data_IF_147631511558
#
_entry.id   IF_147631511558
#
_cell.length_a   1.000
_cell.length_b   1.000
_cell.length_c   1.000
_cell.angle_alpha   90.00
_cell.angle_beta   90.00
_cell.angle_gamma   90.00
#
_symmetry.space_group_name_H-M   'P 1'
#
loop_
_entity.id
_entity.type
_entity.pdbx_description
1 polymer ?
#
# COMPACT_ATOMS: atom_id res chain seq x y z
N UNK A 1 -7.26 18.09 -36.74
CA UNK A 1 -7.13 16.73 -37.64
C UNK A 1 -7.39 15.82 -37.24
N UNK A 2 -6.95 15.28 -35.71
CA UNK A 2 -7.04 13.84 -35.51
C UNK A 2 -8.27 13.45 -35.39
N UNK A 3 -9.66 14.08 -34.86
CA UNK A 3 -10.69 13.52 -34.40
C UNK A 3 -11.52 13.91 -35.54
N UNK A 4 -11.42 14.84 -36.50
CA UNK A 4 -12.12 15.52 -37.44
C UNK A 4 -12.08 14.54 -39.01
N UNK A 5 -10.63 14.51 -39.09
CA UNK A 5 -9.83 13.93 -40.27
C UNK A 5 -9.57 12.44 -40.51
N UNK A 6 -8.53 11.95 -39.25
CA UNK A 6 -8.08 10.56 -39.26
C UNK A 6 -8.54 10.15 -38.15
N UNK A 7 -9.35 9.77 -37.45
CA UNK A 7 -10.39 9.50 -37.38
C UNK A 7 -11.78 8.65 -37.89
N UNK A 8 -11.77 9.63 -39.04
CA UNK A 8 -13.19 9.98 -39.61
C UNK A 8 -12.86 8.88 -40.81
N UNK A 9 -11.62 8.96 -41.11
CA UNK A 9 -11.27 8.36 -42.43
C UNK A 9 -10.82 7.17 -41.90
N UNK A 10 -10.36 6.39 -40.43
CA UNK A 10 -9.27 5.27 -40.48
C UNK A 10 -10.60 4.15 -39.77
N UNK A 11 -11.33 4.98 -38.46
CA UNK A 11 -12.49 4.18 -38.05
C UNK A 11 -13.93 4.40 -38.12
N UNK A 12 -14.38 5.88 -39.20
CA UNK A 12 -15.75 6.26 -38.87
C UNK A 12 -15.89 7.12 -37.57
N UNK A 13 -15.28 7.23 -36.60
CA UNK A 13 -15.15 7.55 -35.18
C UNK A 13 -15.94 6.67 -34.68
N UNK A 14 -16.30 5.53 -34.61
CA UNK A 14 -17.30 4.26 -34.48
C UNK A 14 -16.74 3.42 -33.30
N UNK A 15 -15.05 3.64 -33.38
CA UNK A 15 -14.41 2.06 -32.61
C UNK A 15 -14.45 2.90 -31.15
N UNK A 16 -13.59 3.88 -30.51
CA UNK A 16 -13.21 3.82 -29.74
C UNK A 16 -13.37 5.82 -29.36
N UNK A 17 -13.75 5.89 -27.82
CA UNK A 17 -13.93 7.40 -27.56
C UNK A 17 -12.25 7.84 -27.13
N UNK A 18 -12.45 9.05 -28.10
CA UNK A 18 -11.18 9.79 -27.90
C UNK A 18 -10.97 10.93 -26.42
N UNK A 19 -10.31 11.25 -25.93
CA UNK A 19 -10.28 11.68 -24.77
C UNK A 19 -8.83 13.06 -25.31
N UNK A 20 -8.53 14.08 -25.54
CA UNK A 20 -8.34 15.16 -25.99
C UNK A 20 -7.15 15.45 -25.33
N UNK A 21 -7.21 15.37 -23.71
CA UNK A 21 -6.17 15.77 -22.62
C UNK A 21 -6.20 14.81 -21.68
N UNK A 22 -5.31 14.46 -20.60
CA UNK A 22 -5.41 14.01 -18.92
C UNK A 22 -5.95 14.65 -17.88
N UNK A 23 -5.69 15.97 -18.54
CA UNK A 23 -6.41 16.83 -17.49
C UNK A 23 -7.20 18.04 -18.25
N UNK A 24 -8.72 17.89 -17.35
CA UNK A 24 -9.52 18.77 -18.06
C UNK A 24 -10.99 17.52 -18.99
N UNK A 25 -12.29 18.21 -19.38
CA UNK A 25 -12.88 17.11 -20.06
C UNK A 25 -13.60 16.09 -19.00
N UNK A 26 -13.73 16.46 -17.58
CA UNK A 26 -13.80 15.22 -16.79
C UNK A 26 -12.85 14.24 -16.30
N UNK A 27 -11.47 14.37 -16.62
CA UNK A 27 -10.44 13.89 -16.25
C UNK A 27 -9.60 14.99 -15.18
N UNK A 28 -8.74 14.77 -14.33
CA UNK A 28 -8.32 14.91 -13.31
C UNK A 28 -6.91 14.90 -12.95
N UNK A 29 -5.85 15.09 -13.88
CA UNK A 29 -4.82 15.69 -14.23
C UNK A 29 -3.46 16.00 -13.40
N UNK A 30 -2.45 16.15 -12.77
CA UNK A 30 -1.35 16.89 -12.57
C UNK A 30 -1.17 17.38 -10.77
N UNK A 31 -1.49 15.76 -10.32
CA UNK A 31 -1.03 15.17 -9.08
C UNK A 31 -1.78 15.20 -8.02
N UNK A 32 -1.55 14.88 -6.49
CA UNK A 32 -0.05 15.20 -6.29
C UNK A 32 0.60 14.09 -6.99
N UNK A 33 1.93 14.53 -7.30
CA UNK A 33 3.54 13.95 -7.66
C UNK A 33 4.69 14.17 -6.38
N UNK A 34 3.92 14.32 -5.14
CA UNK A 34 4.60 14.11 -4.11
C UNK A 34 4.37 13.04 -2.64
N UNK A 35 4.70 12.76 -1.98
CA UNK A 35 4.42 12.33 -0.82
C UNK A 35 3.12 13.38 -0.01
N UNK A 36 2.46 13.14 0.24
CA UNK A 36 1.12 14.05 1.92
C UNK A 36 1.09 12.86 2.31
N UNK A 37 0.55 13.17 2.99
CA UNK A 37 -0.44 12.95 4.70
C UNK A 37 -1.53 11.56 4.34
N UNK A 38 -1.76 10.35 4.38
CA UNK A 38 -2.71 9.71 3.60
C UNK A 38 -4.04 10.26 3.85
N UNK A 39 -4.26 10.89 5.13
CA UNK A 39 -5.60 11.73 5.07
C UNK A 39 -5.78 13.19 4.58
N UNK A 40 -4.87 13.88 3.43
CA UNK A 40 -4.78 14.42 3.07
C UNK A 40 -5.20 13.96 1.42
N UNK A 41 -5.42 12.42 1.28
CA UNK A 41 -5.99 11.80 -0.15
C UNK A 41 -7.43 12.34 -0.34
N UNK A 42 -8.04 12.15 1.07
CA UNK A 42 -9.63 11.81 1.00
C UNK A 42 -10.39 13.28 1.02
N UNK A 43 -9.44 14.33 0.69
CA UNK A 43 -9.93 15.74 1.11
C UNK A 43 -8.85 16.68 -0.76
N UNK A 44 -8.72 15.75 -1.24
CA UNK A 44 -7.45 16.27 -2.01
C UNK A 44 -8.68 17.07 -3.37
N UNK A 45 -8.58 17.99 -3.48
CA UNK A 45 -9.39 18.60 -4.83
C UNK A 45 -9.00 18.14 -6.35
N UNK A 46 -8.14 17.05 -6.54
CA UNK A 46 -8.44 16.33 -7.76
C UNK A 46 -8.75 14.29 -7.33
N UNK A 47 -9.20 14.44 -6.63
CA UNK A 47 -9.49 13.10 -6.52
C UNK A 47 -11.09 12.94 -6.37
N UNK A 48 -11.49 13.38 -7.33
CA UNK A 48 -13.15 12.72 -7.49
C UNK A 48 -12.52 12.97 -9.00
N UNK A 49 -14.43 12.80 -9.91
CA UNK A 49 -14.43 12.53 -11.78
C UNK A 49 -13.21 11.17 -12.06
N UNK A 50 -12.84 11.54 -12.84
CA UNK A 50 -11.65 10.81 -13.15
C UNK A 50 -10.51 11.08 -13.00
N UNK A 51 -9.26 10.31 -11.99
CA UNK A 51 -8.22 10.97 -11.61
C UNK A 51 -7.31 10.24 -12.39
N UNK A 52 -6.57 11.19 -13.50
CA UNK A 52 -5.49 10.67 -14.41
C UNK A 52 -4.45 10.00 -14.18
N UNK A 53 -3.88 11.05 -12.80
CA UNK A 53 -2.24 11.19 -12.60
C UNK A 53 -2.03 11.59 -11.19
N UNK A 54 -2.49 10.72 -10.35
CA UNK A 54 -2.17 10.65 -8.67
C UNK A 54 -0.98 9.61 -8.04
N UNK A 55 -0.20 10.48 -7.15
CA UNK A 55 0.96 9.52 -6.78
C UNK A 55 1.47 10.04 -5.57
N UNK A 56 2.55 9.03 -4.71
CA UNK A 56 3.07 9.23 -3.91
C UNK A 56 4.38 9.12 -4.70
N UNK A 57 6.00 9.10 -3.67
CA UNK A 57 6.72 8.76 -3.80
C UNK A 57 7.40 7.19 -4.45
N UNK A 58 6.70 6.08 -3.66
CA UNK A 58 6.71 4.74 -3.84
C UNK A 58 8.28 4.39 -3.79
N UNK A 59 8.86 4.34 -2.54
CA UNK A 59 10.36 3.95 -2.74
C UNK A 59 10.40 2.57 -2.42
N UNK A 60 11.34 2.16 -2.93
CA UNK A 60 11.83 0.49 -3.37
C UNK A 60 12.00 0.19 -1.70
N UNK A 61 12.27 -1.53 -1.52
CA UNK A 61 12.61 -1.94 -0.83
C UNK A 61 14.44 -1.88 -0.67
N UNK A 62 14.67 -2.17 0.65
CA UNK A 62 16.31 -2.02 0.56
C UNK A 62 16.80 -2.43 -0.26
N UNK A 63 16.68 -4.03 -0.29
CA UNK A 63 17.23 -5.06 -1.24
C UNK A 63 17.22 -4.36 -2.49
N UNK A 64 16.50 -3.05 -3.24
CA UNK A 64 16.21 -3.28 -4.30
C UNK A 64 17.43 -2.02 -4.69
N UNK A 65 17.24 -1.03 -3.76
CA UNK A 65 17.67 0.72 -3.60
C UNK A 65 19.80 -0.27 -2.99
N UNK A 66 20.06 -1.23 -2.67
CA UNK A 66 21.28 -1.74 -2.49
C UNK A 66 21.27 -1.68 -4.10
N UNK A 67 20.96 -2.49 -4.83
CA UNK A 67 21.63 -3.28 -5.89
C UNK A 67 21.67 -1.43 -7.18
N UNK A 68 21.17 -0.50 -7.08
CA UNK A 68 21.12 0.29 -7.99
C UNK A 68 22.25 1.45 -6.86
N UNK A 69 21.92 1.28 -5.78
CA UNK A 69 22.97 2.36 -5.23
C UNK A 69 23.53 1.67 -3.47
N UNK A 70 24.61 0.94 -3.81
CA UNK A 70 25.15 0.19 -3.20
C UNK A 70 26.14 0.73 -1.31
N UNK A 71 26.28 2.33 -2.02
CA UNK A 71 26.97 3.17 -0.82
C UNK A 71 25.57 3.62 -0.10
N UNK A 72 24.57 3.24 -0.74
CA UNK A 72 22.93 3.99 0.60
C UNK A 72 23.27 3.51 1.90
N UNK A 73 23.39 4.82 2.67
CA UNK A 73 23.52 4.69 3.77
C UNK A 73 24.86 4.94 4.40
N UNK A 74 25.85 4.63 3.52
CA UNK A 74 27.55 4.90 3.88
C UNK A 74 28.01 6.19 3.91
N UNK A 75 27.41 7.13 3.75
CA UNK A 75 27.96 8.40 4.14
C UNK A 75 27.44 9.02 5.17
N UNK A 76 28.87 9.03 6.36
CA UNK A 76 28.34 9.48 7.86
C UNK A 76 28.51 10.72 7.53
N UNK A 77 29.06 11.61 6.62
CA UNK A 77 29.28 13.44 6.48
C UNK A 77 27.59 14.02 6.20
N UNK A 78 26.50 13.14 6.14
CA UNK A 78 24.83 14.18 5.07
C UNK A 78 24.59 14.67 6.52
N UNK A 79 24.18 15.78 6.53
CA UNK A 79 23.27 16.30 7.72
C UNK A 79 22.27 16.06 7.46
N UNK A 80 21.92 15.61 6.62
CA UNK A 80 20.14 15.06 6.07
C UNK A 80 20.50 13.68 5.12
N UNK A 81 20.47 12.74 5.62
CA UNK A 81 19.89 11.29 5.44
C UNK A 81 18.41 10.81 4.96
N UNK A 82 18.14 10.52 3.82
CA UNK A 82 18.83 9.89 2.49
C UNK A 82 19.12 10.93 1.29
N UNK A 83 18.69 11.89 1.26
CA UNK A 83 19.42 13.37 0.09
C UNK A 83 20.75 13.47 0.21
N UNK A 84 21.32 12.54 -1.16
CA UNK A 84 22.88 12.76 -1.68
C UNK A 84 22.63 12.92 -3.13
N UNK A 85 23.66 13.19 -3.84
CA UNK A 85 23.87 13.22 -5.52
C UNK A 85 23.12 11.78 -5.84
N UNK A 86 23.80 10.73 -5.38
CA UNK A 86 23.14 9.36 -6.16
C UNK A 86 21.54 9.11 -5.64
N UNK A 87 21.05 9.61 -4.97
CA UNK A 87 19.75 9.78 -4.58
C UNK A 87 19.00 10.75 -5.20
N UNK A 88 19.55 11.90 -5.69
CA UNK A 88 19.16 12.80 -6.51
C UNK A 88 19.35 12.24 -7.92
N UNK A 89 20.07 11.68 -7.91
CA UNK A 89 20.17 10.96 -9.62
C UNK A 89 19.23 9.95 -9.67
N UNK A 90 18.74 9.11 -9.22
CA UNK A 90 17.86 8.26 -8.83
C UNK A 90 16.07 8.95 -8.78
N UNK A 91 16.22 9.93 -8.82
CA UNK A 91 14.80 10.90 -8.86
C UNK A 91 14.19 11.53 -7.50
N UNK A 92 15.24 11.33 -6.78
CA UNK A 92 14.84 12.18 -4.91
C UNK A 92 15.33 13.37 -5.28
N UNK A 93 15.13 14.38 -5.89
CA UNK A 93 15.22 15.49 -5.91
C UNK A 93 14.07 16.71 -5.77
N UNK A 94 14.17 17.82 -5.49
CA UNK A 94 13.68 18.79 -5.20
C UNK A 94 13.24 19.60 -6.70
N UNK A 95 12.17 19.71 -6.97
CA UNK A 95 11.90 20.81 -8.27
C UNK A 95 12.13 22.47 -7.62
N UNK A 96 12.84 23.42 -8.50
CA UNK A 96 12.57 24.49 -7.35
C UNK A 96 11.73 25.31 -7.93
N UNK A 97 11.28 26.13 -7.31
CA UNK A 97 10.12 27.14 -7.44
C UNK A 97 8.49 26.62 -6.41
N UNK A 98 7.85 26.89 -7.39
CA UNK A 98 6.41 26.59 -6.77
C UNK A 98 6.02 25.06 -7.25
N UNK A 99 6.86 24.48 -8.01
CA UNK A 99 6.58 22.63 -8.20
C UNK A 99 6.63 22.14 -7.29
N UNK A 100 5.69 21.34 -6.61
CA UNK A 100 5.22 20.54 -5.63
C UNK A 100 6.19 19.04 -5.60
N UNK A 101 7.17 18.65 -6.79
CA UNK A 101 7.43 18.05 -6.73
C UNK A 101 8.53 18.02 -5.85
N UNK A 102 8.49 17.92 -4.74
CA UNK A 102 9.91 17.82 -3.86
C UNK A 102 10.13 16.21 -2.63
N UNK A 103 11.24 15.39 -2.99
CA UNK A 103 11.37 14.01 -2.55
C UNK A 103 11.17 14.42 -0.98
N UNK A 104 12.02 16.42 -0.58
CA UNK A 104 12.06 16.08 1.07
C UNK A 104 10.28 16.10 1.64
N UNK A 105 9.54 15.83 0.70
CA UNK A 105 7.90 15.96 1.74
C UNK A 105 7.77 14.63 2.41
N UNK A 106 8.45 13.63 1.26
CA UNK A 106 8.02 12.52 2.18
C UNK A 106 9.11 12.32 3.62
N UNK A 107 10.86 12.72 3.07
CA UNK A 107 11.27 12.52 4.34
C UNK A 107 11.13 13.52 5.37
N UNK A 108 10.17 14.51 5.11
CA UNK A 108 9.44 15.08 6.54
C UNK A 108 8.22 14.17 7.10
N UNK A 109 7.58 13.85 6.27
CA UNK A 109 6.34 12.73 6.91
C UNK A 109 7.20 11.87 8.16
N UNK A 110 8.08 11.13 7.11
CA UNK A 110 8.94 9.72 7.85
C UNK A 110 9.57 10.58 9.16
N UNK A 111 10.39 11.80 9.09
CA UNK A 111 10.84 12.26 10.81
C UNK A 111 9.80 12.39 11.57
N UNK A 112 8.38 13.23 10.81
CA UNK A 112 7.66 13.75 12.00
C UNK A 112 6.75 12.89 12.23
N UNK A 113 6.64 11.75 11.88
CA UNK A 113 5.25 10.78 12.23
C UNK A 113 5.91 9.64 12.26
N UNK A 114 7.14 9.26 12.40
CA UNK A 114 7.79 7.57 12.12
C UNK A 114 9.19 7.89 13.04
N UNK A 115 9.28 8.90 13.34
CA UNK A 115 10.73 9.52 14.08
C UNK A 115 11.85 9.36 13.44
N UNK A 116 11.84 9.56 12.10
CA UNK A 116 13.17 9.40 11.24
C UNK A 116 14.10 8.51 11.63
N UNK A 117 15.23 8.30 10.92
CA UNK A 117 16.33 7.38 10.94
C UNK A 117 17.07 7.85 12.36
N UNK A 118 17.45 7.08 12.65
CA UNK A 118 18.19 7.05 14.22
C UNK A 118 19.66 7.15 14.35
N UNK A 119 20.18 6.82 13.17
CA UNK A 119 21.29 7.26 12.41
C UNK A 119 21.88 7.38 10.92
N UNK A 120 23.10 7.85 10.41
CA UNK A 120 23.40 7.91 9.38
C UNK A 120 24.39 6.80 8.80
N UNK A 121 23.95 5.93 8.84
CA UNK A 121 24.73 4.47 8.79
C UNK A 121 23.91 4.16 8.08
N UNK A 122 24.43 2.62 7.89
CA UNK A 122 23.37 1.09 6.87
C UNK A 122 22.11 0.76 7.66
N UNK A 123 22.36 0.99 9.36
CA UNK A 123 21.18 0.76 9.75
C UNK A 123 20.00 1.72 9.77
N UNK A 124 20.70 2.88 9.68
CA UNK A 124 19.45 3.96 9.83
C UNK A 124 18.91 4.11 8.62
N UNK A 125 19.53 3.64 7.30
CA UNK A 125 19.40 3.28 6.26
C UNK A 125 18.01 2.20 5.69
N UNK A 126 18.25 1.45 6.84
CA UNK A 126 17.33 0.16 6.80
C UNK A 126 16.15 0.55 7.44
N UNK A 127 16.03 0.93 8.51
CA UNK A 127 15.05 1.69 9.77
C UNK A 127 14.12 2.86 8.83
N UNK A 128 14.97 3.83 7.61
CA UNK A 128 14.53 5.03 7.28
C UNK A 128 13.44 3.84 5.65
N UNK A 129 13.97 2.84 5.48
CA UNK A 129 13.60 2.42 4.40
C UNK A 129 12.32 1.46 4.82
N UNK A 130 12.12 1.12 6.07
CA UNK A 130 11.10 0.32 6.81
C UNK A 130 9.83 1.41 7.01
N UNK A 131 10.32 2.10 7.37
CA UNK A 131 9.36 3.49 7.68
C UNK A 131 8.95 4.43 6.51
N UNK A 132 9.36 4.26 4.98
CA UNK A 132 8.66 4.50 4.06
C UNK A 132 8.16 3.67 3.24
N UNK A 133 8.28 2.13 3.67
CA UNK A 133 6.83 1.28 3.51
C UNK A 133 5.88 1.19 4.38
N UNK A 134 5.78 1.87 5.77
CA UNK A 134 4.77 2.16 6.38
C UNK A 134 3.96 3.42 5.53
N UNK A 135 4.48 4.63 5.72
CA UNK A 135 4.14 5.36 4.21
C UNK A 135 3.87 5.04 2.80
N UNK A 136 4.89 4.41 2.51
CA UNK A 136 3.95 3.40 1.23
C UNK A 136 2.90 3.14 1.10
N UNK A 137 2.96 2.14 2.28
CA UNK A 137 1.41 1.60 2.36
C UNK A 137 -0.46 2.27 2.52
N UNK A 138 0.40 2.97 3.85
CA UNK A 138 -0.49 4.26 3.62
C UNK A 138 -1.24 5.09 3.49
N UNK A 139 -0.42 5.88 2.32
CA UNK A 139 -0.35 6.98 1.21
C UNK A 139 -1.16 6.19 -0.19
N UNK A 140 -0.70 5.20 -0.30
CA UNK A 140 -1.41 4.64 -1.67
C UNK A 140 -2.97 3.89 -1.53
N UNK A 141 -2.86 3.09 -0.44
CA UNK A 141 -3.88 2.80 0.37
C UNK A 141 -4.73 3.67 0.28
N UNK A 142 -4.81 4.69 1.13
CA UNK A 142 -6.09 6.03 1.02
C UNK A 142 -6.29 6.79 -0.32
N UNK A 143 -5.21 6.83 -0.95
CA UNK A 143 -5.28 7.72 -2.54
C UNK A 143 -6.17 6.21 -3.21
N UNK A 144 -6.59 4.87 -3.26
CA UNK A 144 -7.09 4.32 -3.48
C UNK A 144 -8.77 4.20 -3.02
N UNK A 145 -8.55 3.93 -1.85
CA UNK A 145 -9.62 4.08 -0.82
C UNK A 145 -10.72 5.52 -1.15
N UNK A 146 -9.93 6.51 -1.07
CA UNK A 146 -10.52 8.05 -1.34
C UNK A 146 -11.10 8.26 -2.92
N UNK A 147 -10.91 7.40 -3.87
CA UNK A 147 -11.44 7.04 -4.78
C UNK A 147 -12.94 5.86 -4.90
N UNK A 148 -12.47 4.49 -4.06
CA UNK A 148 -13.61 3.41 -3.77
C UNK A 148 -14.50 3.84 -3.43
N UNK A 149 -14.70 4.73 -1.98
CA UNK A 149 -15.65 5.38 -1.23
C UNK A 149 -16.85 6.42 -1.81
N UNK A 150 -16.28 6.94 -2.67
CA UNK A 150 -17.05 7.96 -3.68
C UNK A 150 -17.50 7.01 -5.08
N UNK A 151 -17.47 5.79 -5.34
CA UNK A 151 -17.49 5.27 -6.48
C UNK A 151 -18.71 5.67 -6.98
N UNK A 152 -19.22 6.41 -8.43
CA UNK A 152 -20.49 6.37 -9.07
C UNK A 152 -21.04 7.65 -8.30
N UNK A 153 -20.99 8.00 -6.85
CA UNK A 153 -21.23 9.28 -6.36
C UNK A 153 -21.19 10.77 -7.21
N UNK A 154 -19.14 10.33 -6.97
CA UNK A 154 -18.20 11.39 -7.35
C UNK A 154 -17.20 11.20 -7.76
N UNK A 155 -16.56 9.97 -8.14
CA UNK A 155 -15.77 9.51 -8.68
C UNK A 155 -15.92 8.27 -10.26
N UNK A 156 -15.14 8.26 -11.22
CA UNK A 156 -15.66 6.93 -12.26
C UNK A 156 -14.51 6.36 -12.26
N UNK A 157 -13.11 6.72 -11.41
CA UNK A 157 -11.95 5.67 -11.52
C UNK A 157 -11.11 6.49 -11.15
N UNK A 158 -9.56 5.65 -11.02
CA UNK A 158 -8.13 6.70 -11.02
C UNK A 158 -6.72 5.90 -11.59
N UNK A 159 -5.97 6.63 -12.33
CA UNK A 159 -4.73 6.09 -12.53
C UNK A 159 -3.46 6.27 -11.60
N UNK A 160 -2.74 5.74 -10.91
CA UNK A 160 -1.53 6.17 -10.47
C UNK A 160 -0.65 6.48 -11.43
N UNK A 161 0.13 7.39 -10.76
CA UNK A 161 1.87 7.52 -11.21
C UNK A 161 2.23 7.27 -10.28
N UNK A 162 3.14 6.13 -10.74
CA UNK A 162 3.04 5.25 -11.71
C UNK A 162 2.69 4.05 -11.54
N UNK A 163 2.64 3.12 -12.36
CA UNK A 163 2.43 1.33 -11.41
C UNK A 163 3.71 1.07 -11.83
N UNK A 164 5.03 1.73 -12.44
CA UNK A 164 6.56 1.59 -12.54
C UNK A 164 7.22 2.58 -13.18
N UNK A 165 8.45 2.61 -12.65
CA UNK A 165 9.52 3.54 -13.27
C UNK A 165 10.42 2.49 -14.57
N UNK A 166 10.74 3.37 -15.54
CA UNK A 166 11.47 2.70 -16.61
C UNK A 166 12.88 2.30 -16.79
N UNK A 167 13.79 2.91 -15.64
CA UNK A 167 14.51 2.42 -14.74
C UNK A 167 14.67 2.37 -13.16
N UNK A 168 15.99 1.72 -12.82
CA UNK A 168 16.23 2.00 -11.45
C UNK A 168 15.87 3.61 -10.81
N UNK A 169 14.44 3.64 -9.76
CA UNK A 169 14.27 4.65 -9.49
C UNK A 169 13.90 4.81 -7.80
N UNK A 170 13.52 6.05 -7.15
CA UNK A 170 12.81 6.11 -5.74
C UNK A 170 11.61 6.55 -6.22
N UNK A 171 11.11 7.08 -6.87
CA UNK A 171 9.95 7.86 -7.23
C UNK A 171 8.89 6.96 -7.89
N UNK A 172 7.68 7.04 -7.70
CA UNK A 172 6.30 7.01 -8.52
C UNK A 172 5.94 6.00 -9.24
N UNK A 173 5.70 4.73 -8.62
CA UNK A 173 5.94 3.60 -8.84
C UNK A 173 5.17 2.48 -7.79
N UNK A 174 4.55 0.93 -8.02
CA UNK A 174 3.97 0.45 -7.40
C UNK A 174 5.37 -1.15 -6.46
N UNK A 175 5.88 -0.82 -8.45
CA UNK A 175 6.96 -2.32 -8.35
C UNK A 175 7.81 -1.53 -9.38
N UNK A 176 9.22 -1.84 -8.85
CA UNK A 176 10.42 -0.92 -9.63
C UNK A 176 10.68 -1.80 -10.69
N UNK A 177 12.00 -1.22 -10.49
CA UNK A 177 12.94 -1.69 -12.26
C UNK A 177 12.75 -3.16 -12.61
N UNK A 178 13.65 -4.25 -10.95
CA UNK A 178 13.30 -5.20 -10.98
C UNK A 178 12.08 -6.10 -10.42
N UNK A 179 10.63 -6.00 -10.47
CA UNK A 179 9.76 -6.21 -10.73
C UNK A 179 9.49 -6.43 -8.97
N UNK A 180 10.25 -6.25 -8.41
CA UNK A 180 9.93 -5.90 -6.72
C UNK A 180 9.12 -4.95 -6.50
N UNK A 181 7.68 -5.47 -6.30
CA UNK A 181 6.38 -4.77 -5.51
C UNK A 181 6.63 -4.27 -3.64
N UNK A 182 6.67 -2.94 -3.42
CA UNK A 182 6.70 -2.64 -2.29
C UNK A 182 5.44 -2.30 -1.83
N UNK A 183 5.40 -2.02 -0.23
CA UNK A 183 4.45 -2.15 0.51
C UNK A 183 2.90 -1.17 -0.30
N UNK A 184 3.39 0.02 -0.78
CA UNK A 184 2.58 0.59 -1.53
C UNK A 184 1.44 0.34 -2.24
N UNK A 185 2.35 -1.00 -3.42
CA UNK A 185 1.64 -1.99 -4.04
C UNK A 185 0.37 -2.82 -3.60
N UNK A 186 0.71 -3.33 -2.66
CA UNK A 186 -0.42 -3.82 -1.70
C UNK A 186 -1.39 -3.43 -0.85
N UNK A 187 -1.17 -2.05 -0.50
CA UNK A 187 -1.95 -1.30 0.09
C UNK A 187 -3.10 -0.60 -1.24
N UNK A 188 -2.70 -0.81 -2.39
CA UNK A 188 -3.48 -0.82 -3.37
C UNK A 188 -4.47 -1.60 -3.97
N UNK A 189 -3.75 -2.75 -3.74
CA UNK A 189 -4.69 -4.22 -3.53
C UNK A 189 -5.48 -4.36 -2.93
N UNK A 190 -5.47 -4.04 -1.79
CA UNK A 190 -5.78 -3.56 -0.82
C UNK A 190 -7.45 -3.14 -0.67
N UNK A 191 -7.09 -1.83 -1.25
CA UNK A 191 -8.33 -0.38 -1.25
C UNK A 191 -8.82 -0.83 -2.94
N UNK A 192 -8.64 -1.37 -3.59
CA UNK A 192 -8.62 -1.96 -5.11
C UNK A 192 -9.56 -3.78 -4.81
N UNK A 193 -9.38 -4.42 -4.12
CA UNK A 193 -10.17 -5.14 -3.82
C UNK A 193 -11.74 -5.28 -4.30
N UNK A 194 -12.08 -6.87 -4.75
CA UNK A 194 -13.33 -6.84 -5.41
C UNK A 194 -14.82 -6.65 -4.19
N UNK A 195 -14.04 -6.76 -3.25
CA UNK A 195 -14.71 -6.35 -1.85
C UNK A 195 -14.04 -6.02 -1.16
N UNK A 196 -14.28 -4.97 -0.63
CA UNK A 196 -13.29 -3.84 0.48
C UNK A 196 -14.48 -3.01 1.87
N UNK A 197 -13.43 -3.38 2.80
CA UNK A 197 -14.08 -2.14 3.93
C UNK A 197 -12.85 -1.09 4.03
N UNK A 198 -13.12 0.31 3.85
CA UNK A 198 -12.17 1.50 3.22
C UNK A 198 -12.41 2.27 4.38
N UNK A 199 -11.68 3.12 5.07
CA UNK A 199 -11.85 3.61 6.32
C UNK A 199 -11.60 5.03 5.97
N UNK A 200 -12.36 5.70 6.02
CA UNK A 200 -11.98 7.52 5.75
C UNK A 200 -11.59 8.14 7.02
N UNK A 201 -9.98 8.51 6.83
CA UNK A 201 -9.29 9.34 7.94
C UNK A 201 -9.31 10.83 8.16
N UNK A 202 -10.58 11.31 7.27
CA UNK A 202 -10.94 12.89 8.01
C UNK A 202 -12.39 12.90 8.72
N UNK A 203 -13.14 11.51 8.21
CA UNK A 203 -14.34 12.08 8.79
C UNK A 203 -14.84 10.79 10.03
N UNK A 204 -13.87 9.97 9.64
CA UNK A 204 -13.77 8.65 10.53
C UNK A 204 -14.99 7.63 10.07
N UNK A 205 -15.03 7.70 9.17
CA UNK A 205 -16.08 6.38 8.62
C UNK A 205 -15.70 5.14 7.67
N UNK A 206 -16.43 4.56 7.99
CA UNK A 206 -16.21 3.48 7.02
C UNK A 206 -16.94 2.84 6.05
N UNK A 207 -16.57 2.82 4.62
CA UNK A 207 -17.51 2.72 3.84
C UNK A 207 -17.34 1.35 3.09
N UNK A 208 -18.32 -0.03 2.38
CA UNK A 208 -18.16 -0.61 2.20
C UNK A 208 -18.59 -0.80 0.49
N UNK A 209 -16.97 -1.71 -0.24
CA UNK A 209 -17.11 -1.05 -1.83
C UNK A 209 -17.09 -2.53 -2.15
N UNK A 210 -18.34 -2.76 -2.75
CA UNK A 210 -17.89 -4.34 -3.50
C UNK A 210 -18.54 -3.61 -5.26
N UNK A 211 -17.12 -3.93 -5.45
CA UNK A 211 -16.57 -3.92 -7.28
C UNK A 211 -17.07 -4.89 -8.22
N UNK A 212 -17.60 -5.57 -7.24
CA UNK A 212 -18.08 -7.08 -8.44
C UNK A 212 -19.13 -6.80 -9.11
N UNK A 213 -19.57 -8.08 -10.00
CA UNK A 213 -20.86 -7.69 -10.94
C UNK A 213 -21.27 -9.15 -10.23
N UNK A 214 -21.94 -9.19 -8.84
CA UNK A 214 -22.83 -9.80 -7.75
C UNK A 214 -23.10 -9.26 -6.70
N UNK A 215 -24.30 -9.38 -6.23
CA UNK A 215 -24.37 -9.02 -5.01
C UNK A 215 -24.24 -10.00 -3.92
N UNK A 216 -24.32 -9.45 -2.48
CA UNK A 216 -23.73 -10.34 -1.35
C UNK A 216 -24.64 -10.27 -0.35
N UNK A 217 -25.31 -11.19 0.21
CA UNK A 217 -25.89 -11.25 1.16
C UNK A 217 -25.60 -11.58 2.40
N UNK A 218 -26.31 -10.99 3.24
CA UNK A 218 -25.31 -11.23 4.70
C UNK A 218 -24.03 -11.46 5.32
N UNK A 219 -23.72 -10.18 4.65
CA UNK A 219 -21.90 -10.13 4.76
C UNK A 219 -21.86 -9.28 6.19
N UNK A 220 -20.90 -9.85 6.99
CA UNK A 220 -20.65 -9.66 8.06
C UNK A 220 -19.68 -8.89 8.51
N UNK A 221 -19.82 -8.44 8.90
CA UNK A 221 -18.92 -6.37 8.93
C UNK A 221 -18.39 -6.21 10.24
N UNK A 222 -17.11 -6.21 10.56
CA UNK A 222 -15.93 -6.01 12.00
C UNK A 222 -15.55 -5.10 11.92
N UNK A 223 -15.66 -3.66 12.42
CA UNK A 223 -14.39 -2.82 12.52
C UNK A 223 -14.36 -3.04 14.17
N UNK A 224 -12.86 -3.35 14.73
CA UNK A 224 -12.72 -3.19 16.15
C UNK A 224 -11.64 -2.04 16.30
N UNK A 225 -11.34 -1.14 17.93
CA UNK A 225 -10.77 -0.32 17.79
C UNK A 225 -10.03 -0.50 18.87
N UNK A 226 -8.34 -1.04 18.75
CA UNK A 226 -7.40 -1.66 19.80
C UNK A 226 -6.60 -0.65 20.58
N UNK A 227 -6.17 -0.92 21.73
CA UNK A 227 -4.79 0.35 22.11
C UNK A 227 -3.81 -0.68 21.54
N UNK A 228 -2.29 -0.63 22.32
CA UNK A 228 -1.19 -1.01 22.15
C UNK A 228 -0.85 -2.05 23.20
N UNK A 229 -2.15 -2.45 23.73
CA UNK A 229 -1.81 -3.68 24.53
C UNK A 229 -3.02 -4.86 24.03
N UNK A 230 -3.27 -4.70 22.96
CA UNK A 230 -4.80 -5.10 21.99
C UNK A 230 -5.70 -5.26 22.88
N UNK A 231 -6.09 -4.96 24.28
CA UNK A 231 -7.40 -4.14 24.54
C UNK A 231 -8.80 -3.36 23.40
N UNK A 232 -9.89 -4.29 23.15
CA UNK A 232 -10.79 -3.37 22.77
C UNK A 232 -11.60 -2.50 23.27
N UNK A 233 -10.98 -0.96 22.75
CA UNK A 233 -11.67 0.02 23.34
C UNK A 233 -12.88 0.76 22.64
N UNK A 234 -12.92 0.18 21.16
CA UNK A 234 -14.23 0.35 20.54
C UNK A 234 -14.81 -0.73 19.45
N UNK A 235 -15.93 -1.68 19.38
CA UNK A 235 -16.06 -2.29 18.24
C UNK A 235 -17.56 -1.65 17.52
N UNK A 236 -17.86 -2.12 16.05
CA UNK A 236 -18.89 -2.53 15.53
C UNK A 236 -19.08 -3.36 15.19
N UNK A 237 -20.34 -4.21 15.03
CA UNK A 237 -20.19 -5.22 14.21
C UNK A 237 -21.94 -5.46 13.77
N UNK A 238 -22.02 -5.74 12.46
CA UNK A 238 -23.13 -5.63 11.41
C UNK A 238 -23.76 -6.54 10.76
N UNK A 239 -24.56 -6.89 9.97
CA UNK A 239 -24.94 -7.31 8.86
C UNK A 239 -25.47 -6.86 7.90
N UNK A 240 -24.99 -6.63 6.35
CA UNK A 240 -25.88 -6.14 5.29
C UNK A 240 -25.64 -6.72 4.56
N UNK A 241 -26.62 -6.70 3.21
CA UNK A 241 -26.54 -6.82 2.00
C UNK A 241 -25.82 -5.54 0.91
N UNK A 242 -25.29 -6.43 0.36
CA UNK A 242 -24.75 -5.00 -1.05
C UNK A 242 -24.42 -5.46 -2.38
N UNK A 243 -25.56 -4.85 -2.90
CA UNK A 243 -25.34 -4.75 -4.42
C UNK A 243 -24.57 -4.80 -5.42
N UNK A 244 -24.30 -5.35 -6.28
CA UNK A 244 -23.21 -5.06 -7.00
C UNK A 244 -23.07 -3.70 -7.59
N UNK A 245 -21.48 -3.51 -7.70
CA UNK A 245 -20.42 -2.44 -8.57
C UNK A 245 -21.03 -1.43 -7.94
N UNK A 246 -21.36 -1.01 -6.53
CA UNK A 246 -21.64 -0.12 -5.36
C UNK A 246 -20.81 -0.07 -4.17
N UNK A 247 -20.84 1.42 -4.14
CA UNK A 247 -20.01 1.78 -2.53
C UNK A 247 -21.17 2.48 -1.56
N UNK A 248 -21.17 2.10 -0.09
CA UNK A 248 -22.14 2.45 0.73
C UNK A 248 -21.50 2.91 2.07
N UNK A 249 -21.20 3.98 2.46
CA UNK A 249 -20.71 4.28 3.46
C UNK A 249 -21.91 3.34 4.82
N UNK A 250 -21.06 3.38 5.72
CA UNK A 250 -21.92 2.67 7.70
C UNK A 250 -22.14 3.99 7.96
N UNK A 251 -23.92 3.54 8.80
CA UNK A 251 -23.52 4.88 9.95
C UNK A 251 -22.53 4.44 10.97
N UNK A 252 -22.39 5.70 11.86
CA UNK A 252 -21.49 5.44 12.60
C UNK A 252 -20.01 6.19 12.31
N UNK A 253 -19.22 6.89 13.40
CA UNK A 253 -17.79 7.11 13.23
C UNK A 253 -16.88 6.35 14.35
N UNK A 254 -15.74 5.85 13.73
CA UNK A 254 -14.81 5.40 14.69
C UNK A 254 -14.13 6.49 15.10
N UNK A 255 -14.17 6.09 16.89
CA UNK A 255 -13.93 7.31 17.78
C UNK A 255 -12.76 7.27 17.51
N UNK A 256 -11.96 9.43 17.56
CA UNK A 256 -11.10 9.57 17.74
C UNK A 256 -10.24 9.39 19.20
N UNK A 257 -9.15 8.69 19.54
CA UNK A 257 -8.70 8.56 20.66
C UNK A 257 -7.40 9.04 21.01
N UNK A 258 -6.85 9.71 22.23
CA UNK A 258 -5.49 10.10 22.10
C UNK A 258 -4.27 9.03 22.15
N UNK A 259 -3.17 8.96 21.53
CA UNK A 259 -2.07 7.87 21.72
C UNK A 259 -2.64 7.03 20.33
N UNK A 260 -1.53 5.80 20.07
CA UNK A 260 -1.15 4.73 19.58
C UNK A 260 -2.65 4.21 19.07
N UNK A 261 -3.25 3.73 18.48
CA UNK A 261 -4.36 2.74 18.36
C UNK A 261 -4.20 1.87 17.23
N UNK A 262 -5.03 0.47 16.48
CA UNK A 262 -5.11 -0.40 15.90
C UNK A 262 -6.59 -0.41 15.62
N UNK A 263 -6.74 0.15 14.53
CA UNK A 263 -8.14 -0.40 14.31
C UNK A 263 -8.13 -1.86 13.32
N UNK A 264 -8.81 -2.44 13.29
CA UNK A 264 -8.88 -4.13 12.17
C UNK A 264 -10.47 -3.76 11.83
N UNK A 265 -10.48 -4.23 10.56
CA UNK A 265 -11.61 -3.83 9.53
C UNK A 265 -11.56 -5.65 9.39
N UNK A 266 -12.56 -6.29 9.44
CA UNK A 266 -12.61 -7.99 8.91
C UNK A 266 -14.57 -7.39 8.41
N UNK A 267 -14.53 -8.42 6.73
CA UNK A 267 -15.70 -8.73 6.62
C UNK A 267 -15.96 -10.34 6.26
N UNK A 268 -16.66 -11.31 6.35
CA UNK A 268 -16.78 -12.73 6.04
C UNK A 268 -18.26 -11.88 5.65
N UNK A 269 -18.82 -13.63 4.56
CA UNK A 269 -19.48 -14.25 4.13
C UNK A 269 -20.59 -14.68 4.68
N UNK A 270 -21.69 -15.23 4.45
CA UNK A 270 -22.42 -15.86 5.51
C UNK A 270 -22.16 -17.98 5.07
N UNK A 271 -21.50 -18.27 4.35
CA UNK A 271 -20.94 -19.18 4.64
C UNK A 271 -19.35 -19.06 5.59
N UNK A 272 -18.98 -17.62 6.09
CA UNK A 272 -18.21 -17.59 6.80
C UNK A 272 -16.86 -17.10 6.08
N UNK A 273 -16.87 -17.53 5.33
CA UNK A 273 -14.95 -17.04 4.11
C UNK A 273 -14.74 -15.87 4.46
N UNK A 274 -13.75 -15.22 4.75
CA UNK A 274 -13.36 -14.24 4.79
C UNK A 274 -13.18 -13.24 3.02
N UNK A 275 -13.89 -12.31 2.84
CA UNK A 275 -13.79 -11.81 1.97
C UNK A 275 -13.10 -10.27 1.83
N UNK A 276 -12.61 -9.49 3.30
CA UNK A 276 -11.95 -8.81 3.45
C UNK A 276 -11.11 -8.62 4.90
N UNK A 277 -9.64 -8.21 4.92
CA UNK A 277 -9.46 -8.27 5.96
C UNK A 277 -8.63 -7.01 6.10
N UNK A 278 -8.09 -5.82 6.66
CA UNK A 278 -7.11 -4.63 6.36
C UNK A 278 -7.20 -4.33 8.03
N UNK A 279 -6.21 -4.01 8.02
CA UNK A 279 -5.59 -3.28 9.59
C UNK A 279 -4.69 -1.84 9.12
N UNK A 280 -5.24 -0.93 10.46
CA UNK A 280 -4.85 0.80 10.33
C UNK A 280 -4.40 1.10 11.92
N UNK A 281 -2.94 1.49 11.85
CA UNK A 281 -2.53 1.94 12.64
C UNK A 281 -3.08 3.77 12.31
N UNK A 282 -3.24 4.48 13.93
CA UNK A 282 -4.08 5.72 14.14
C UNK A 282 -3.28 6.36 15.41
N UNK A 283 -3.28 7.51 14.61
CA UNK A 283 -2.82 8.44 16.13
C UNK A 283 -3.35 9.88 15.64
N UNK A 284 -4.54 10.70 16.66
CA UNK A 284 -4.47 12.10 16.37
C UNK A 284 -3.96 13.12 15.42
N UNK A 285 -2.84 12.69 16.14
CA UNK A 285 -1.73 13.94 15.50
C UNK A 285 -0.48 13.34 14.68
N UNK A 286 -0.68 11.93 13.98
CA UNK A 286 -0.06 10.91 13.06
C UNK A 286 1.44 10.63 13.82
N UNK A 287 1.07 10.62 15.41
CA UNK A 287 2.76 10.22 16.05
C UNK A 287 2.59 8.77 16.00
N UNK A 288 3.38 8.23 15.19
CA UNK A 288 3.44 6.77 14.84
C UNK A 288 4.70 6.23 15.31
N UNK A 289 5.75 7.18 16.44
CA UNK A 289 6.96 6.96 16.66
C UNK A 289 6.44 5.25 17.63
N UNK A 290 5.42 5.21 18.71
CA UNK A 290 4.96 4.10 19.12
C UNK A 290 5.15 2.70 18.86
N UNK A 291 5.19 2.86 17.17
CA UNK A 291 5.55 1.93 16.09
C UNK A 291 6.81 1.04 16.99
N UNK A 292 7.64 1.94 16.80
CA UNK A 292 9.43 1.53 17.01
C UNK A 292 9.61 1.01 18.38
N UNK A 293 8.76 0.97 19.19
CA UNK A 293 8.66 0.86 20.22
C UNK A 293 7.78 -1.09 20.83
N UNK A 294 6.68 -1.70 19.69
CA UNK A 294 6.50 -2.45 20.01
C UNK A 294 7.71 -3.71 20.23
N UNK A 295 7.37 -4.26 21.16
CA UNK A 295 8.25 -6.03 20.92
C UNK A 295 8.32 -6.60 19.76
N UNK A 296 9.48 -8.01 19.68
CA UNK A 296 9.51 -8.30 18.67
C UNK A 296 7.90 -9.56 18.48
N UNK A 297 7.33 -9.65 17.75
CA UNK A 297 6.60 -10.58 17.63
C UNK A 297 6.93 -12.47 17.03
N UNK A 298 6.36 -12.96 17.13
CA UNK A 298 6.83 -14.63 17.45
C UNK A 298 5.96 -15.12 16.18
N UNK A 299 6.61 -15.39 14.91
CA UNK A 299 5.87 -15.73 14.10
C UNK A 299 6.24 -17.22 13.88
N UNK A 300 5.27 -18.02 13.56
CA UNK A 300 5.62 -19.51 12.44
C UNK A 300 5.62 -19.03 11.11
N UNK A 301 6.31 -19.54 10.30
CA UNK A 301 6.08 -19.30 9.22
C UNK A 301 6.59 -20.46 7.88
N UNK A 302 5.73 -21.35 7.48
CA UNK A 302 6.16 -22.36 6.35
C UNK A 302 5.48 -22.42 5.54
N UNK A 303 6.47 -23.58 4.53
CA UNK A 303 6.29 -22.86 3.28
C UNK A 303 5.83 -24.51 2.54
N UNK A 304 5.47 -24.44 1.51
CA UNK A 304 5.10 -25.67 1.12
C UNK A 304 4.77 -25.80 -0.18
N UNK A 305 4.35 -26.56 -0.91
CA UNK A 305 4.11 -26.81 -2.39
C UNK A 305 2.88 -26.69 -2.97
N UNK A 306 2.03 -25.54 -3.50
CA UNK A 306 1.19 -25.76 -3.98
C UNK A 306 0.98 -27.34 -4.87
N UNK A 307 -0.68 -26.63 -5.94
CA UNK A 307 -1.38 -27.58 -6.38
C UNK A 307 -0.36 -27.97 -8.07
N UNK A 308 0.27 -26.67 -8.32
CA UNK A 308 0.97 -26.41 -9.75
C UNK A 308 2.60 -26.34 -8.79
N UNK A 309 3.20 -27.00 -10.27
CA UNK A 309 4.62 -26.76 -10.21
C UNK A 309 5.51 -25.75 -9.72
N UNK A 310 4.46 -24.24 -9.84
CA UNK A 310 5.16 -22.70 -9.86
C UNK A 310 4.34 -21.99 -8.96
N UNK A 311 3.79 -23.10 -8.08
CA UNK A 311 2.77 -22.39 -6.95
C UNK A 311 3.62 -23.08 -5.53
N UNK A 312 3.32 -22.21 -5.07
CA UNK A 312 3.76 -22.28 -3.28
C UNK A 312 2.43 -21.46 -2.46
N UNK A 313 2.30 -22.12 -1.11
CA UNK A 313 1.46 -21.87 0.25
C UNK A 313 2.80 -21.88 0.78
N UNK A 314 2.26 -20.13 1.68
CA UNK A 314 2.99 -19.99 2.81
C UNK A 314 1.88 -19.76 4.00
N UNK A 315 2.14 -20.48 4.86
CA UNK A 315 1.02 -20.15 6.31
C UNK A 315 1.91 -19.56 7.23
N UNK A 316 1.49 -18.20 7.39
CA UNK A 316 1.51 -17.92 8.73
C UNK A 316 0.88 -17.62 10.30
N UNK A 317 1.40 -17.96 11.19
CA UNK A 317 0.25 -17.92 12.31
C UNK A 317 1.82 -16.42 13.43
N UNK A 318 1.03 -15.51 13.96
CA UNK A 318 1.63 -15.29 14.78
C UNK A 318 1.23 -15.78 16.24
N UNK A 319 2.19 -16.43 16.62
CA UNK A 319 2.25 -17.20 17.71
C UNK A 319 2.38 -16.68 19.33
N UNK A 320 2.71 -15.41 19.18
CA UNK A 320 3.12 -14.37 20.65
C UNK A 320 1.96 -13.68 21.04
N UNK A 321 2.47 -12.85 22.29
CA UNK A 321 1.12 -11.80 22.33
C UNK A 321 1.55 -10.04 21.88
N UNK A 322 2.54 -10.23 20.83
CA UNK A 322 2.80 -8.88 20.15
C UNK A 322 2.41 -9.18 18.88
N UNK A 323 2.18 -7.81 17.92
CA UNK A 323 1.61 -7.74 16.77
C UNK A 323 2.58 -7.79 16.07
N UNK A 324 2.57 -8.15 15.11
CA UNK A 324 3.30 -8.46 13.38
C UNK A 324 3.27 -7.38 12.73
N UNK A 325 3.59 -5.84 12.47
CA UNK A 325 3.70 -4.69 11.59
C UNK A 325 4.05 -5.24 10.61
N UNK A 326 3.11 -4.79 9.37
CA UNK A 326 3.69 -5.07 8.19
C UNK A 326 4.42 -5.86 7.77
N UNK A 327 4.55 -7.22 7.82
CA UNK A 327 5.03 -8.30 7.72
C UNK A 327 5.19 -8.39 6.03
N UNK A 328 6.04 -8.47 5.61
CA UNK A 328 6.67 -8.81 4.17
C UNK A 328 7.32 -10.35 4.25
N UNK A 329 6.53 -11.04 3.06
CA UNK A 329 7.03 -12.81 2.80
C UNK A 329 7.86 -12.33 2.32
N UNK A 330 9.13 -13.03 1.93
CA UNK A 330 10.37 -13.04 0.62
C UNK A 330 10.44 -14.39 0.24
N UNK A 331 10.54 -14.98 -0.76
CA UNK A 331 11.31 -16.39 -1.35
C UNK A 331 12.83 -16.40 -1.89
N UNK A 332 13.59 -16.58 -0.96
CA UNK A 332 14.96 -16.48 -1.36
C UNK A 332 15.47 -17.77 -1.62
N UNK A 333 16.58 -17.77 -2.48
CA UNK A 333 17.83 -18.84 -2.91
C UNK A 333 18.43 -18.90 -1.30
N UNK A 334 18.47 -20.29 -0.66
CA UNK A 334 19.06 -20.50 0.27
C UNK A 334 20.35 -19.82 0.74
N UNK A 335 21.03 -20.72 -0.78
CA UNK A 335 22.64 -19.89 -0.86
C UNK A 335 22.91 -18.74 -1.03
N UNK A 336 22.43 -17.74 -1.64
CA UNK A 336 22.73 -16.64 -1.90
C UNK A 336 21.90 -15.37 -1.15
N UNK A 337 20.62 -16.09 -0.13
CA UNK A 337 19.82 -14.97 0.14
C UNK A 337 18.80 -14.25 -0.88
N UNK A 338 19.02 -14.09 -2.14
CA UNK A 338 18.72 -13.37 -3.08
C UNK A 338 17.01 -13.73 -2.88
N UNK A 339 16.00 -12.77 -2.71
CA UNK A 339 14.97 -13.03 -3.62
C UNK A 339 15.00 -12.97 -4.58
N UNK A 340 13.84 -14.26 -4.70
CA UNK A 340 13.44 -14.69 -6.24
C UNK A 340 12.36 -14.17 -6.57
N UNK A 341 12.73 -13.19 -8.29
CA UNK A 341 11.82 -12.08 -8.70
C UNK A 341 11.51 -12.48 -10.25
N UNK A 342 10.08 -12.33 -10.70
CA UNK A 342 8.88 -12.14 -9.99
C UNK A 342 8.22 -12.87 -9.21
N UNK A 343 8.04 -12.69 -7.79
CA UNK A 343 6.92 -13.20 -7.19
C UNK A 343 5.41 -12.90 -6.46
N UNK A 344 4.40 -13.62 -7.34
CA UNK A 344 3.21 -12.86 -7.59
C UNK A 344 2.50 -13.26 -5.91
N UNK A 345 2.39 -12.96 -5.22
CA UNK A 345 1.88 -13.13 -4.08
C UNK A 345 0.48 -12.52 -4.18
N UNK A 346 -0.32 -13.88 -3.44
CA UNK A 346 -2.07 -13.32 -3.32
C UNK A 346 -2.35 -12.40 -2.00
N UNK A 347 -1.08 -11.87 -1.12
CA UNK A 347 -1.32 -11.00 -0.19
C UNK A 347 -0.19 -11.00 0.37
N UNK A 348 0.93 -9.81 1.03
CA UNK A 348 2.08 -9.55 1.67
C UNK A 348 2.06 -8.25 2.13
N UNK A 349 2.81 -7.92 2.85
CA UNK A 349 3.00 -6.45 3.56
C UNK A 349 1.95 -6.19 4.53
N UNK A 350 1.23 -7.73 5.26
CA UNK A 350 0.33 -8.09 6.37
C UNK A 350 0.57 -7.77 7.65
N UNK A 351 -0.37 -7.45 8.48
CA UNK A 351 -0.05 -7.17 9.93
C UNK A 351 -0.75 -8.20 10.47
N UNK A 352 -0.39 -8.76 11.20
CA UNK A 352 -0.97 -10.13 12.20
C UNK A 352 -1.07 -10.04 13.76
N UNK A 353 -1.89 -9.68 14.33
CA UNK A 353 -2.02 -9.81 15.78
C UNK A 353 -2.22 -11.43 16.14
N UNK A 354 -2.21 -11.00 17.45
CA UNK A 354 -1.67 -12.71 18.06
C UNK A 354 -2.78 -13.27 17.86
N UNK A 355 -2.41 -14.86 17.79
CA UNK A 355 -3.53 -15.80 17.74
C UNK A 355 -4.17 -15.53 15.89
N UNK A 356 -3.70 -14.57 14.75
CA UNK A 356 -4.14 -14.28 13.54
C UNK A 356 -3.06 -15.81 12.42
N UNK A 357 -3.36 -16.30 11.73
CA UNK A 357 -3.64 -17.45 10.71
C UNK A 357 -3.85 -16.66 9.68
N UNK A 358 -2.77 -17.12 8.61
CA UNK A 358 -3.11 -17.10 7.21
C UNK A 358 -2.36 -18.04 6.30
N UNK A 359 -3.29 -18.39 5.34
CA UNK A 359 -2.48 -18.95 4.15
C UNK A 359 -2.51 -17.91 2.75
N UNK A 360 -1.24 -18.14 2.21
CA UNK A 360 -1.06 -17.13 1.12
C UNK A 360 -0.45 -17.78 0.37
N UNK A 361 -0.82 -17.93 -0.59
CA UNK A 361 -0.60 -18.58 -2.25
C UNK A 361 0.47 -17.26 -2.74
N UNK A 362 1.15 -17.99 -3.38
CA UNK A 362 2.54 -17.27 -3.97
C UNK A 362 2.87 -17.85 -5.81
N UNK A 363 3.16 -17.45 -6.75
CA UNK A 363 3.22 -18.18 -8.05
C UNK A 363 4.84 -17.64 -8.86
N UNK A 364 5.58 -18.29 -9.19
CA UNK A 364 7.22 -17.93 -9.76
C UNK A 364 7.00 -17.72 -11.09
N UNK A 365 6.77 -17.17 -12.18
CA UNK A 365 6.04 -17.44 -12.88
C UNK A 365 7.94 -17.74 -13.96
N UNK A 366 9.25 -17.89 -12.93
CA UNK A 366 10.18 -18.15 -13.84
C UNK A 366 10.39 -19.55 -13.23
N UNK A 367 9.32 -20.39 -12.67
CA UNK A 367 9.96 -21.84 -11.60
C UNK A 367 10.84 -21.79 -10.45
N UNK A 368 10.92 -22.70 -9.97
CA UNK A 368 11.68 -23.07 -8.93
C UNK A 368 13.41 -22.94 -9.42
N UNK A 369 13.97 -21.70 -8.71
CA UNK A 369 15.14 -21.78 -8.74
C UNK A 369 15.98 -23.13 -8.79
N UNK A 370 17.06 -23.21 -9.43
CA UNK A 370 17.80 -24.63 -9.01
C UNK A 370 18.74 -24.38 -7.98
N UNK A 371 18.49 -25.26 -6.41
CA UNK A 371 19.22 -24.97 -5.32
C UNK A 371 17.93 -24.55 -4.11
N UNK A 372 16.44 -24.67 -4.80
CA UNK A 372 15.27 -25.16 -4.05
C UNK A 372 15.03 -23.58 -3.44
N UNK A 373 14.11 -23.44 -2.39
CA UNK A 373 13.56 -22.25 -2.18
C UNK A 373 13.47 -22.07 -0.19
N UNK A 374 12.88 -21.32 0.00
CA UNK A 374 13.22 -20.68 1.70
C UNK A 374 12.34 -19.37 1.94
N UNK A 375 11.79 -19.46 2.57
CA UNK A 375 10.75 -18.35 3.06
C UNK A 375 11.27 -17.97 4.60
N UNK A 376 11.31 -16.05 3.91
CA UNK A 376 11.88 -15.33 5.02
C UNK A 376 10.31 -14.81 5.35
N UNK A 377 10.62 -14.43 6.42
CA UNK A 377 9.69 -12.88 6.91
C UNK A 377 9.99 -12.14 7.29
N UNK A 378 9.99 -10.72 7.23
CA UNK A 378 10.61 -9.25 7.36
C UNK A 378 9.07 -8.38 8.20
N UNK A 379 9.59 -8.11 9.44
CA UNK A 379 8.04 -7.07 9.99
C UNK A 379 8.97 -6.39 10.57
N UNK A 380 8.34 -4.77 10.52
CA UNK A 380 8.45 -3.64 10.89
C UNK A 380 9.10 -3.90 12.08
N UNK A 381 8.59 -3.95 13.42
CA UNK A 381 8.76 -4.44 14.71
C UNK A 381 10.11 -5.22 15.39
#
# INVERSE_FOLDING_TARGET
MLVNTVLAENDNRSGRFYLKASDGNGLHGGGPYHSIRPEEFFSHPKLHGFSSEIGASGVPVFESIERFMPGAGQNPELDRFPVDENWGYHDAANFPGEDTRKFTALDDIIRRDYGGPESNDRQGALNYLAKAQLQNYAAYRSAASAIGIQMWANSTGMLFWKSNSSWPSVVWQLYDWYQQAHAGYYGVKKAFAPFSMQFNLVDRRVSIVNAQYRSLEGVELSAVLLDQSLQVLWEDVRTINMAENTAVEMDGVVPELDGLVFLKLKARSVEGEVLFEDFYWLHAENDFSGLNNLETPELEVLLSQGNAKDNWVVTVENLGETPAILTRLKLVHPLSRHEILPALWSDNFISFLPGDKRELRVSLPRGEPQGGLEIVAEFFN
#
